data_IF_884088655208
#
_entry.id   IF_884088655208
#
_cell.length_a   1.000
_cell.length_b   1.000
_cell.length_c   1.000
_cell.angle_alpha   90.00
_cell.angle_beta   90.00
_cell.angle_gamma   90.00
#
_symmetry.space_group_name_H-M   'P 1'
#
loop_
_entity.id
_entity.type
_entity.pdbx_description
1 polymer ?
#
# COMPACT_ATOMS: atom_id res chain seq x y z
N UNK A 1 11.58 2.39 23.32
CA UNK A 1 11.19 1.64 22.12
C UNK A 1 10.66 2.44 21.18
N UNK A 2 11.37 2.11 20.10
CA UNK A 2 11.61 2.79 18.90
C UNK A 2 9.98 2.73 18.51
N UNK A 3 9.28 4.01 18.53
CA UNK A 3 7.98 3.97 18.01
C UNK A 3 8.28 3.44 16.23
N UNK A 4 8.02 2.55 15.88
CA UNK A 4 7.62 1.92 14.64
C UNK A 4 6.77 3.09 13.88
N UNK A 5 7.12 3.88 12.98
CA UNK A 5 6.06 4.75 12.20
C UNK A 5 4.94 3.78 11.70
N UNK A 6 3.88 4.16 11.88
CA UNK A 6 2.63 3.53 11.65
C UNK A 6 2.39 3.00 9.91
N UNK A 7 3.18 4.09 8.96
CA UNK A 7 3.35 4.25 7.30
C UNK A 7 4.48 3.02 7.76
N UNK A 8 5.63 2.72 7.97
CA UNK A 8 6.23 1.45 8.05
C UNK A 8 5.45 0.43 8.11
N UNK A 9 5.34 0.35 9.12
CA UNK A 9 4.17 -1.16 9.44
C UNK A 9 3.04 -1.12 8.04
N UNK A 10 2.54 -0.37 7.71
CA UNK A 10 1.81 -0.43 6.47
C UNK A 10 1.95 -0.86 5.33
N UNK A 11 3.76 -0.11 5.38
CA UNK A 11 4.07 -0.49 3.73
C UNK A 11 4.35 -2.08 3.82
N UNK A 12 5.26 -2.41 4.80
CA UNK A 12 5.30 -3.83 5.21
C UNK A 12 4.39 -4.88 4.85
N UNK A 13 2.93 -4.78 5.90
CA UNK A 13 1.59 -5.15 5.80
C UNK A 13 1.03 -5.17 3.83
N UNK A 14 1.45 -4.20 3.55
CA UNK A 14 0.64 -4.17 1.59
C UNK A 14 1.41 -4.95 0.97
N UNK A 15 3.06 -4.95 1.32
CA UNK A 15 4.46 -5.67 0.73
C UNK A 15 3.84 -7.60 0.87
N UNK A 16 3.50 -7.60 1.89
CA UNK A 16 2.96 -8.97 2.25
C UNK A 16 1.90 -9.37 2.14
N UNK A 17 1.00 -9.42 1.73
CA UNK A 17 -0.30 -8.92 1.41
C UNK A 17 -0.30 -8.94 -0.43
N UNK A 18 0.11 -8.48 -1.25
CA UNK A 18 0.45 -8.24 -2.73
C UNK A 18 1.85 -9.65 -3.19
N UNK A 19 2.60 -9.15 -1.80
CA UNK A 19 3.77 -10.87 -2.70
C UNK A 19 3.85 -12.01 -2.85
N UNK A 20 2.23 -13.12 -2.58
CA UNK A 20 1.96 -14.22 -3.02
C UNK A 20 1.18 -13.77 -4.53
N UNK A 21 1.01 -12.80 -4.83
CA UNK A 21 0.11 -12.72 -6.09
C UNK A 21 0.76 -11.85 -7.03
N UNK A 22 2.23 -11.68 -6.69
CA UNK A 22 3.27 -10.85 -7.87
C UNK A 22 4.01 -11.36 -7.77
N UNK A 23 4.91 -11.05 -9.13
CA UNK A 23 6.42 -11.35 -9.14
C UNK A 23 7.17 -10.94 -8.56
N UNK A 24 8.61 -11.64 -8.49
CA UNK A 24 9.92 -11.38 -7.70
C UNK A 24 10.54 -9.23 -8.12
N UNK A 25 9.62 -9.09 -9.47
CA UNK A 25 10.55 -8.31 -10.11
C UNK A 25 9.68 -7.36 -9.31
N UNK A 26 8.19 -7.52 -9.80
CA UNK A 26 7.24 -6.41 -9.34
C UNK A 26 7.42 -6.26 -7.75
N UNK A 27 7.50 -6.92 -6.88
CA UNK A 27 7.67 -6.73 -5.39
C UNK A 27 9.15 -5.83 -5.24
N UNK A 28 9.54 -6.07 -5.91
CA UNK A 28 11.19 -5.27 -5.89
C UNK A 28 10.99 -3.59 -5.83
N UNK A 29 9.90 -3.22 -6.68
CA UNK A 29 9.57 -2.04 -6.45
C UNK A 29 9.12 -1.32 -4.97
N UNK A 30 8.40 -2.51 -4.32
CA UNK A 30 8.45 -1.84 -2.90
C UNK A 30 9.64 -2.29 -1.94
N UNK A 31 9.77 -3.53 -2.22
CA UNK A 31 11.45 -3.94 -0.96
C UNK A 31 12.08 -2.97 -1.41
N UNK A 32 12.79 -1.63 -2.64
CA UNK A 32 13.74 -1.20 -2.26
C UNK A 32 13.33 0.12 -1.47
N UNK A 33 12.25 0.86 -1.43
CA UNK A 33 12.45 2.07 -0.69
C UNK A 33 11.39 1.58 1.02
N UNK A 34 10.97 0.41 1.14
CA UNK A 34 10.86 -0.31 2.52
C UNK A 34 12.92 -0.08 3.32
N UNK A 35 13.81 -0.79 2.58
CA UNK A 35 15.25 -1.02 2.71
C UNK A 35 15.65 0.53 3.17
N UNK A 36 15.37 1.66 2.06
CA UNK A 36 15.44 3.26 2.08
C UNK A 36 14.84 3.72 3.45
N UNK A 37 14.08 3.11 3.98
CA UNK A 37 13.04 3.67 4.98
C UNK A 37 11.86 4.81 4.29
N UNK A 38 11.81 4.46 3.00
CA UNK A 38 10.58 5.74 2.49
C UNK A 38 9.78 4.93 1.87
N UNK A 39 8.79 4.41 3.03
CA UNK A 39 7.62 3.94 3.84
C UNK A 39 6.46 4.35 2.73
N UNK A 40 6.54 5.80 2.21
CA UNK A 40 5.47 6.51 1.51
C UNK A 40 5.45 6.09 0.26
N UNK A 41 7.02 6.37 -0.36
CA UNK A 41 7.41 5.56 -1.97
C UNK A 41 6.86 4.07 -1.44
N UNK A 42 6.53 3.08 -0.67
CA UNK A 42 6.71 2.44 -0.58
C UNK A 42 5.16 1.79 -0.59
N UNK A 43 4.34 2.84 0.26
CA UNK A 43 2.67 2.45 0.07
C UNK A 43 2.32 2.89 -1.43
N UNK A 44 2.74 4.41 -1.88
CA UNK A 44 2.60 4.14 -3.66
C UNK A 44 2.73 3.39 -4.67
N UNK A 45 4.00 3.11 -4.68
CA UNK A 45 4.25 1.32 -5.31
C UNK A 45 3.35 -0.08 -5.19
N UNK A 46 2.79 0.32 -3.92
CA UNK A 46 2.06 -1.22 -3.79
C UNK A 46 0.91 -0.75 -3.86
N UNK A 47 0.42 0.55 -4.28
CA UNK A 47 -0.69 0.70 -4.67
C UNK A 47 -0.90 0.97 -6.23
N UNK A 48 0.23 1.46 -6.79
CA UNK A 48 0.29 1.36 -8.14
C UNK A 48 0.73 -0.25 -8.44
N UNK A 49 1.31 -0.90 -7.84
CA UNK A 49 1.18 -2.34 -8.51
C UNK A 49 -0.39 -3.23 -8.19
N UNK A 50 -0.96 -3.18 -7.23
CA UNK A 50 -2.49 -3.39 -6.89
C UNK A 50 -3.42 -2.77 -8.24
N UNK A 51 -3.04 -1.59 -8.64
CA UNK A 51 -4.20 -0.99 -9.48
C UNK A 51 -3.22 -1.84 -11.23
N UNK A 52 -2.22 -1.91 -11.43
CA UNK A 52 -1.56 -2.61 -12.68
C UNK A 52 -1.99 -3.91 -12.49
N UNK A 53 -1.85 -4.77 -11.50
CA UNK A 53 -2.45 -6.16 -11.28
C UNK A 53 -3.43 -6.10 -11.28
N UNK A 54 -4.50 -5.43 -11.05
CA UNK A 54 -5.84 -5.56 -10.41
C UNK A 54 -6.52 -6.30 -9.94
N UNK A 55 -5.24 -6.35 -8.67
CA UNK A 55 -5.57 -6.55 -6.98
C UNK A 55 -6.50 -6.22 -6.50
N UNK A 56 -7.31 -6.98 -5.69
CA UNK A 56 -8.13 -6.00 -4.73
C UNK A 56 -7.94 -6.20 -3.79
N UNK A 57 -7.90 -4.54 -2.61
CA UNK A 57 -6.87 -5.22 -1.17
C UNK A 57 -8.05 -4.70 -0.31
N UNK A 58 -8.04 -5.63 0.85
CA UNK A 58 -8.90 -5.15 1.89
C UNK A 58 -9.10 -3.78 2.34
N UNK A 59 -10.37 -3.11 2.70
CA UNK A 59 -10.65 -2.15 2.33
C UNK A 59 -9.95 -1.03 3.80
N UNK A 60 -9.30 -1.62 4.44
CA UNK A 60 -8.29 -1.40 6.21
C UNK A 60 -7.07 -0.73 5.86
N UNK A 61 -6.55 -1.33 4.63
CA UNK A 61 -5.88 -0.30 3.63
C UNK A 61 -5.87 0.77 3.17
N UNK A 62 -6.99 1.21 2.65
CA UNK A 62 -7.02 2.27 2.12
C UNK A 62 -7.54 3.50 3.62
N UNK A 63 -8.39 2.83 4.63
CA UNK A 63 -8.87 2.84 5.70
C UNK A 63 -7.34 3.80 6.89
N UNK A 64 -6.68 2.90 6.56
CA UNK A 64 -4.73 3.19 7.48
C UNK A 64 -3.81 4.29 6.64
N UNK A 65 -4.25 3.96 5.33
CA UNK A 65 -3.17 4.71 4.39
C UNK A 65 -3.76 5.96 4.68
N UNK A 66 -5.06 6.63 4.63
CA UNK A 66 -5.63 7.91 4.56
C UNK A 66 -6.05 8.38 5.97
N UNK A 67 -5.56 7.18 7.18
CA UNK A 67 -5.39 7.70 8.57
C UNK A 67 -4.37 8.81 8.70
N UNK A 68 -2.96 8.15 8.11
CA UNK A 68 -1.65 8.14 8.56
C UNK A 68 -1.93 10.02 8.83
N UNK A 69 -1.36 10.75 10.44
CA UNK A 69 -2.07 12.31 10.96
C UNK A 69 -1.08 13.09 9.98
N UNK A 70 0.48 12.77 9.91
CA UNK A 70 0.83 13.22 8.75
C UNK A 70 1.40 13.57 7.08
N UNK A 71 0.43 12.60 6.31
CA UNK A 71 0.15 13.05 5.31
C UNK A 71 -0.33 14.63 5.10
N UNK A 72 -0.07 15.29 3.96
CA UNK A 72 -0.11 16.47 3.52
C UNK A 72 -1.36 16.06 2.23
N UNK A 73 -2.09 17.45 2.12
CA UNK A 73 -3.67 17.26 1.58
C UNK A 73 -3.45 16.52 -0.22
N UNK A 74 -2.23 16.96 -0.24
CA UNK A 74 -1.84 16.81 -1.97
C UNK A 74 -1.39 15.21 -1.82
N UNK A 75 -1.21 14.51 -0.75
CA UNK A 75 -1.06 12.70 -0.67
C UNK A 75 -2.01 12.21 -0.16
N UNK A 76 -2.95 12.61 0.05
CA UNK A 76 -4.52 12.34 1.14
C UNK A 76 -4.96 12.21 -0.71
N UNK A 77 -5.20 13.54 -1.46
CA UNK A 77 -5.54 13.50 -2.94
C UNK A 77 -5.19 12.08 -3.66
N UNK A 78 -4.01 12.14 -3.88
CA UNK A 78 -3.54 10.95 -4.29
C UNK A 78 -3.89 9.79 -4.46
N UNK A 79 -3.89 9.74 -2.78
CA UNK A 79 -3.73 7.80 -2.54
C UNK A 79 -5.41 7.64 -2.31
N UNK A 80 -6.30 8.72 -2.93
CA UNK A 80 -7.52 8.52 -2.90
C UNK A 80 -7.92 8.41 -4.31
N UNK A 81 -7.46 9.05 -5.08
CA UNK A 81 -7.22 8.77 -6.79
C UNK A 81 -7.04 7.23 -6.83
N UNK A 82 -5.58 7.13 -6.38
CA UNK A 82 -5.03 5.43 -6.71
C UNK A 82 -5.83 4.17 -6.06
N UNK A 83 -6.44 4.49 -4.96
CA UNK A 83 -7.41 3.59 -3.82
C UNK A 83 -9.14 3.58 -4.82
N UNK A 84 -9.63 4.95 -5.61
CA UNK A 84 -10.67 4.47 -6.30
C UNK A 84 -10.48 3.92 -7.89
N UNK A 85 -8.92 3.61 -8.15
CA UNK A 85 -9.15 2.48 -9.12
C UNK A 85 -8.79 1.02 -9.14
N UNK A 86 -8.44 0.99 -7.43
CA UNK A 86 -8.54 -0.94 -6.98
C UNK A 86 -9.89 -1.46 -7.69
N UNK A 87 -9.83 -2.58 -7.70
CA UNK A 87 -11.00 -3.18 -7.79
C UNK A 87 -11.40 -3.32 -6.37
N UNK A 88 -12.84 -3.55 -6.09
CA UNK A 88 -13.41 -3.60 -5.34
C UNK A 88 -13.35 -4.73 -4.09
N UNK A 89 -12.83 -4.97 -3.30
CA UNK A 89 -12.97 -6.26 -2.53
C UNK A 89 -14.54 -6.72 -1.86
N UNK A 90 -14.87 -7.44 -3.24
CA UNK A 90 -15.59 -8.17 -2.55
C UNK A 90 -15.17 -9.60 -2.04
N UNK A 91 -16.05 -10.42 -0.93
CA UNK A 91 -15.30 -10.59 -0.12
C UNK A 91 -15.08 -12.21 -0.76
N UNK A 92 -13.83 -12.31 -0.48
CA UNK A 92 -13.17 -13.66 -0.85
C UNK A 92 -14.12 -14.69 0.64
N UNK A 93 -15.12 -14.64 0.76
CA UNK A 93 -15.82 -15.41 2.52
C UNK A 93 -16.90 -15.99 1.45
N UNK A 94 -17.02 -17.19 1.20
CA UNK A 94 -17.83 -18.08 0.57
C UNK A 94 -16.81 -19.34 0.74
#
# INVERSE_FOLDING_TARGET
MMFMDESTLLAHALRDYLRPQLSKDDILMMDLPIQAGESVCALDSGLCLAIEHSIALPPIFGEKILGLEWLSDDLVEMFTEELSKIPTWYQLAS
#
